data_IF_139507057444
#
_entry.id   IF_139507057444
#
_cell.length_a   1.000
_cell.length_b   1.000
_cell.length_c   1.000
_cell.angle_alpha   90.00
_cell.angle_beta   90.00
_cell.angle_gamma   90.00
#
_symmetry.space_group_name_H-M   'P 1'
#
loop_
_entity.id
_entity.type
_entity.pdbx_description
1 polymer ?
#
# COMPACT_ATOMS: atom_id res chain seq x y z
N UNK A 1 -0.27 8.86 -7.34
CA UNK A 1 -0.42 8.49 -6.17
C UNK A 1 -0.29 7.07 -5.77
N UNK A 2 -0.27 6.22 -6.98
CA UNK A 2 0.57 4.74 -6.74
C UNK A 2 2.08 4.79 -6.10
N UNK A 3 2.63 5.53 -6.79
CA UNK A 3 4.05 5.85 -6.50
C UNK A 3 4.20 5.97 -4.76
N UNK A 4 3.19 7.13 -4.10
CA UNK A 4 3.62 7.93 -3.18
C UNK A 4 2.80 6.28 -2.32
N UNK A 5 2.15 5.66 -2.29
CA UNK A 5 1.70 4.44 -1.88
C UNK A 5 2.72 3.72 -1.73
N UNK A 6 3.66 3.19 -2.69
CA UNK A 6 4.38 1.99 -2.69
C UNK A 6 5.91 2.94 -1.93
N UNK A 7 6.28 3.80 -2.28
CA UNK A 7 7.01 4.28 -1.54
C UNK A 7 7.03 4.49 -0.36
N UNK A 8 5.85 5.17 0.79
CA UNK A 8 5.16 5.01 1.84
C UNK A 8 5.25 3.27 2.75
N UNK A 9 4.88 2.33 1.90
CA UNK A 9 4.59 0.37 1.92
C UNK A 9 6.17 0.16 2.11
N UNK A 10 7.01 0.78 1.52
CA UNK A 10 8.82 0.63 1.14
C UNK A 10 8.99 0.69 2.37
N UNK A 11 8.83 2.04 3.09
CA UNK A 11 9.30 2.43 4.22
C UNK A 11 8.76 2.28 5.23
N UNK A 12 7.80 1.44 5.43
CA UNK A 12 6.72 0.95 6.74
C UNK A 12 7.33 -0.60 6.76
N UNK A 13 7.89 -1.13 5.95
CA UNK A 13 9.00 -2.22 5.87
C UNK A 13 10.32 -1.89 6.12
N UNK A 14 11.20 -1.20 5.77
CA UNK A 14 11.85 -0.68 6.86
C UNK A 14 12.22 -0.25 7.82
N UNK A 15 11.22 0.33 8.32
CA UNK A 15 11.21 0.87 9.39
C UNK A 15 10.42 -0.25 10.63
N UNK A 16 9.63 -1.40 10.16
CA UNK A 16 9.62 -2.36 10.88
C UNK A 16 11.05 -3.47 11.21
N UNK A 17 11.79 -3.09 10.10
CA UNK A 17 12.84 -3.85 10.00
C UNK A 17 13.62 -3.39 11.11
N UNK A 18 14.14 -2.24 10.99
CA UNK A 18 14.61 -1.48 11.97
C UNK A 18 14.30 -1.87 13.25
N UNK A 19 12.96 -2.08 13.81
CA UNK A 19 12.21 -1.79 15.46
C UNK A 19 13.11 -3.48 15.33
N UNK A 20 13.20 -4.55 14.48
CA UNK A 20 13.39 -5.72 14.81
C UNK A 20 15.08 -5.84 15.06
N UNK A 21 15.50 -5.36 14.78
CA UNK A 21 17.35 -5.12 14.46
C UNK A 21 17.30 -4.52 15.68
N UNK A 22 16.54 -3.86 16.87
CA UNK A 22 16.67 -3.56 17.91
C UNK A 22 16.88 -1.70 18.59
N UNK A 23 16.17 -1.17 17.37
CA UNK A 23 15.58 0.26 17.13
C UNK A 23 14.44 0.73 17.18
N UNK A 24 14.12 0.75 18.96
CA UNK A 24 13.16 0.72 19.22
C UNK A 24 12.07 2.39 18.61
N UNK A 25 13.12 2.90 18.68
CA UNK A 25 12.62 4.45 18.10
C UNK A 25 11.67 4.50 16.77
N UNK A 26 12.36 3.75 15.65
CA UNK A 26 11.84 3.41 15.20
C UNK A 26 10.01 2.69 15.39
N UNK A 27 9.79 1.90 15.87
CA UNK A 27 8.01 2.13 16.34
C UNK A 27 7.49 3.46 16.28
N UNK A 28 8.05 4.60 16.86
CA UNK A 28 7.27 5.42 16.39
C UNK A 28 6.91 6.01 14.99
N UNK A 29 7.74 6.16 14.58
CA UNK A 29 7.98 6.56 13.05
C UNK A 29 7.26 5.38 12.30
N UNK A 30 7.10 4.11 12.89
CA UNK A 30 6.54 3.12 11.68
C UNK A 30 4.98 3.31 12.12
N UNK A 31 4.48 3.68 13.21
CA UNK A 31 3.27 4.26 13.47
C UNK A 31 2.74 5.35 13.01
N UNK A 32 3.15 6.16 13.12
CA UNK A 32 3.30 7.58 11.89
C UNK A 32 3.51 7.15 10.64
N UNK A 33 4.08 6.55 10.23
CA UNK A 33 4.23 6.14 8.78
C UNK A 33 2.87 5.16 8.30
N UNK A 34 2.81 4.59 9.17
CA UNK A 34 1.09 4.11 9.23
C UNK A 34 0.05 4.77 8.71
N UNK A 35 -0.25 5.74 10.17
CA UNK A 35 -1.30 6.96 9.50
C UNK A 35 -1.20 7.50 8.04
N UNK A 36 -0.14 7.61 7.71
CA UNK A 36 0.08 9.03 6.38
C UNK A 36 -0.51 7.68 5.06
N UNK A 37 0.11 6.40 5.67
CA UNK A 37 -0.01 5.55 4.60
C UNK A 37 -1.71 5.15 4.18
N UNK A 38 -2.35 4.66 5.20
CA UNK A 38 -3.28 5.05 5.12
C UNK A 38 -4.54 5.70 4.38
N UNK A 39 -3.48 7.27 4.66
CA UNK A 39 -4.87 8.42 3.83
C UNK A 39 -3.96 8.23 2.57
N UNK A 40 -2.81 8.05 2.37
CA UNK A 40 -2.41 8.10 0.78
C UNK A 40 -3.60 6.57 -0.07
N UNK A 41 -3.56 5.55 0.51
CA UNK A 41 -4.29 4.35 0.03
C UNK A 41 -5.83 4.69 0.11
N UNK A 42 -6.30 5.71 1.17
CA UNK A 42 -7.85 5.83 0.53
C UNK A 42 -7.44 7.17 -0.39
N UNK A 43 -6.54 8.00 -0.68
CA UNK A 43 -7.10 8.77 -1.67
C UNK A 43 -6.81 8.07 -2.66
N UNK A 44 -6.22 7.37 -2.85
CA UNK A 44 -5.86 6.09 -3.98
C UNK A 44 -7.08 5.53 -4.67
N UNK A 45 -7.42 4.88 -3.70
CA UNK A 45 -8.63 4.44 -3.90
C UNK A 45 -9.76 5.34 -4.11
N UNK A 46 -10.17 6.70 -3.69
CA UNK A 46 -11.21 7.93 -4.16
C UNK A 46 -10.72 8.23 -5.62
N UNK A 47 -9.68 8.58 -5.76
CA UNK A 47 -9.09 8.50 -7.14
C UNK A 47 -9.38 7.23 -8.13
N UNK A 48 -9.20 6.10 -8.06
CA UNK A 48 -9.62 5.25 -8.76
C UNK A 48 -11.06 4.79 -8.92
N UNK A 49 -11.78 5.19 -8.19
CA UNK A 49 -13.64 5.46 -8.27
C UNK A 49 -13.64 6.45 -9.09
N UNK A 50 -13.49 7.74 -9.04
CA UNK A 50 -13.62 8.65 -9.54
C UNK A 50 -13.26 8.41 -11.07
N UNK A 51 -12.04 8.06 -11.31
CA UNK A 51 -11.26 7.63 -12.65
C UNK A 51 -12.37 6.66 -13.13
N UNK A 52 -12.92 5.63 -12.89
CA UNK A 52 -13.12 4.65 -13.22
C UNK A 52 -13.91 4.94 -14.11
N UNK A 53 -15.71 6.35 -14.06
CA UNK A 53 -16.79 6.36 -14.63
C UNK A 53 -16.33 7.40 -15.63
N UNK A 54 -15.49 7.89 -15.91
CA UNK A 54 -15.55 8.70 -17.13
C UNK A 54 -13.92 8.18 -18.18
N UNK A 55 -13.34 7.75 -17.77
CA UNK A 55 -11.73 6.92 -18.30
C UNK A 55 -12.05 5.63 -18.96
N UNK A 56 -12.92 5.16 -18.65
CA UNK A 56 -13.14 3.53 -18.91
C UNK A 56 -12.05 2.91 -19.28
N UNK A 57 -11.20 3.24 -18.43
CA UNK A 57 -10.24 2.48 -17.80
C UNK A 57 -10.51 1.03 -16.95
N UNK A 58 -9.20 0.30 -16.99
CA UNK A 58 -10.01 -0.81 -16.66
C UNK A 58 -9.96 -1.27 -14.78
N UNK A 59 -11.11 -1.31 -14.44
CA UNK A 59 -11.69 -1.29 -13.02
C UNK A 59 -10.61 -2.34 -11.89
N UNK A 60 -10.11 -2.81 -12.15
CA UNK A 60 -8.93 -3.75 -11.41
C UNK A 60 -8.17 -3.35 -10.25
N UNK A 61 -7.31 -2.18 -10.88
CA UNK A 61 -6.91 -1.58 -10.04
C UNK A 61 -7.86 -0.74 -8.84
N UNK A 62 -8.94 -0.08 -9.22
CA UNK A 62 -9.90 0.57 -7.68
C UNK A 62 -9.95 -0.77 -6.64
N UNK A 63 -10.34 -1.83 -7.15
CA UNK A 63 -10.18 -3.26 -6.46
C UNK A 63 -8.94 -3.59 -5.43
N UNK A 64 -7.63 -3.66 -6.27
CA UNK A 64 -6.52 -3.73 -5.77
C UNK A 64 -6.55 -2.79 -4.51
N UNK A 65 -6.87 -1.50 -4.84
CA UNK A 65 -6.72 -0.32 -3.70
C UNK A 65 -7.31 -0.34 -2.80
N UNK A 66 -8.55 -0.78 -2.91
CA UNK A 66 -9.67 -1.19 -1.72
C UNK A 66 -9.45 -2.29 -1.11
N UNK A 67 -9.06 -3.29 -1.47
CA UNK A 67 -8.71 -4.40 -0.63
C UNK A 67 -7.45 -4.15 0.22
N UNK A 68 -6.39 -3.12 -0.41
CA UNK A 68 -5.48 -3.03 0.11
C UNK A 68 -5.63 -2.04 1.48
N UNK A 69 -6.77 -0.99 1.39
CA UNK A 69 -7.08 -0.40 2.10
C UNK A 69 -7.64 -0.43 3.37
N UNK A 70 -8.35 -1.97 2.93
CA UNK A 70 -9.19 -2.67 4.22
C UNK A 70 -8.20 -2.95 5.03
N UNK A 71 -7.00 -3.89 4.21
CA UNK A 71 -6.10 -5.19 5.28
C UNK A 71 -5.12 -4.18 6.15
N UNK A 72 -4.95 -2.91 5.11
CA UNK A 72 -4.06 -1.43 6.13
C UNK A 72 -4.87 -1.03 7.63
N UNK A 73 -6.36 -1.35 7.21
CA UNK A 73 -7.02 -1.19 8.58
C UNK A 73 -6.48 -1.91 9.61
N UNK A 74 -6.58 -3.49 8.86
CA UNK A 74 -6.53 -4.55 9.79
C UNK A 74 -5.97 -4.79 10.27
N UNK A 75 -4.13 -4.17 9.57
CA UNK A 75 -2.97 -4.14 10.11
C UNK A 75 -2.86 -3.58 11.21
N UNK A 76 -3.36 -2.44 11.52
CA UNK A 76 -3.04 -1.58 12.86
C UNK A 76 -3.16 -2.68 14.32
N UNK A 77 -5.03 -3.32 14.09
CA UNK A 77 -5.16 -4.00 14.99
C UNK A 77 -4.54 -5.07 15.08
N UNK A 78 -3.65 -5.73 14.03
CA UNK A 78 -2.64 -6.40 14.29
C UNK A 78 -1.09 -6.57 15.08
N UNK A 79 -0.92 -5.11 14.50
CA UNK A 79 0.25 -4.44 15.05
C UNK A 79 -0.13 -4.23 16.40
N UNK A 80 -1.06 -3.31 17.31
CA UNK A 80 -1.39 -3.59 18.68
C UNK A 80 -1.68 -4.88 19.42
N UNK A 81 -1.98 -5.78 18.94
CA UNK A 81 -2.51 -7.24 19.38
C UNK A 81 -1.03 -7.65 19.76
N UNK A 82 -0.47 -7.57 18.69
CA UNK A 82 1.42 -8.06 18.49
C UNK A 82 1.33 -9.37 17.70
N UNK A 83 0.78 -9.38 16.76
CA UNK A 83 0.03 -10.59 16.46
C UNK A 83 0.57 -10.98 15.09
N UNK A 84 2.38 -10.96 14.81
CA UNK A 84 3.12 -10.64 14.46
C UNK A 84 3.28 -11.99 13.29
N UNK A 85 2.93 -12.95 13.34
CA UNK A 85 2.49 -14.25 12.71
C UNK A 85 1.74 -13.78 11.33
N UNK A 86 0.49 -12.69 11.73
CA UNK A 86 -0.37 -11.91 10.03
C UNK A 86 -0.04 -10.93 9.76
N UNK A 87 0.74 -10.11 10.87
CA UNK A 87 0.63 -8.52 10.57
C UNK A 87 2.10 -8.22 9.68
N UNK A 88 3.54 -9.25 9.84
CA UNK A 88 4.49 -9.49 8.91
C UNK A 88 3.93 -9.85 7.44
N UNK A 89 3.17 -10.46 7.34
CA UNK A 89 3.41 -11.27 6.09
C UNK A 89 1.88 -9.97 5.27
N UNK A 90 0.93 -9.68 5.84
CA UNK A 90 0.18 -8.97 4.89
C UNK A 90 0.84 -8.02 5.11
N UNK A 91 1.66 -7.31 6.01
CA UNK A 91 2.47 -6.21 5.03
C UNK A 91 3.09 -6.85 4.04
N UNK A 92 3.40 -7.43 4.03
CA UNK A 92 4.46 -7.73 2.84
C UNK A 92 3.56 -8.02 1.61
N UNK A 93 2.47 -8.40 1.90
CA UNK A 93 1.62 -8.60 0.50
C UNK A 93 1.14 -7.48 0.18
N UNK A 94 1.01 -6.18 1.18
CA UNK A 94 0.11 -5.39 0.80
C UNK A 94 1.40 -4.47 -0.45
N UNK A 95 2.72 -4.26 0.59
CA UNK A 95 3.67 -4.19 -0.23
C UNK A 95 3.74 -4.66 -1.16
N UNK A 96 3.95 -5.56 -1.77
CA UNK A 96 4.32 -6.40 -2.83
C UNK A 96 3.26 -5.99 -3.99
N UNK A 97 1.92 -6.03 -3.20
CA UNK A 97 0.81 -5.61 -4.19
C UNK A 97 0.77 -3.81 -4.83
N UNK A 98 1.18 -2.97 -3.91
CA UNK A 98 1.32 -1.84 -4.63
C UNK A 98 2.63 -1.86 -5.20
N UNK A 99 4.04 -2.26 -5.19
CA UNK A 99 4.95 -2.48 -6.40
C UNK A 99 4.47 -2.70 -7.51
N UNK A 100 3.42 -4.13 -7.17
CA UNK A 100 3.33 -4.87 -8.81
C UNK A 100 2.39 -3.59 -9.32
N UNK A 101 1.47 -3.16 -8.66
CA UNK A 101 0.36 -2.36 -9.76
C UNK A 101 1.40 -0.39 -9.60
N UNK A 102 2.37 -0.09 -8.93
CA UNK A 102 2.91 0.62 -9.38
C UNK A 102 4.03 0.30 -11.07
N UNK A 103 4.83 -1.08 -11.19
CA UNK A 103 4.90 -1.35 -12.25
C UNK A 103 3.87 -1.46 -13.01
N UNK A 104 3.12 -1.43 -12.82
CA UNK A 104 2.02 -1.84 -13.97
C UNK A 104 1.77 -0.48 -14.53
N UNK A 105 1.15 0.27 -13.79
CA UNK A 105 0.70 2.00 -13.75
C UNK A 105 1.89 2.77 -14.93
N UNK A 106 3.65 1.87 -14.73
CA UNK A 106 4.19 2.65 -15.22
C UNK A 106 4.39 1.77 -16.63
N UNK A 107 4.09 1.02 -17.12
CA UNK A 107 4.60 -0.08 -17.73
C UNK A 107 4.00 1.16 -19.06
N UNK A 108 4.78 0.89 -20.47
CA UNK A 108 4.44 1.26 -21.40
C UNK A 108 3.15 0.86 -22.35
N UNK A 109 2.32 1.42 -22.51
CA UNK A 109 1.24 0.67 -23.42
C UNK A 109 1.67 0.76 -25.10
N UNK A 110 2.39 -0.83 -25.26
CA UNK A 110 2.58 -1.03 -26.65
C UNK A 110 1.36 -0.62 -27.67
N UNK A 111 1.11 0.17 -28.05
CA UNK A 111 0.35 0.73 -28.84
C UNK A 111 0.37 -0.10 -30.49
N UNK A 112 0.11 -1.59 -30.24
CA UNK A 112 -0.28 -1.85 -32.22
C UNK A 112 -1.18 -1.61 -32.56
N UNK A 113 -0.66 -1.22 -33.62
CA UNK A 113 -1.07 0.17 -34.31
C UNK A 113 -2.35 -1.15 -35.40
N UNK A 114 -3.55 -0.96 -35.01
CA UNK A 114 -4.43 -1.18 -36.06
C UNK A 114 -4.22 -0.38 -37.04
#
# INVERSE_FOLDING_TARGET
>A
MVTFAALSMFAQAALAGGLLAGHFDMLALHRDNSTVSVLIVTAMTVAGVLLHRPGRGPSWPMWVSLVCLVVSVGQALLGYTRTLSLHVPFGVLITAALLLLLVWAWRPMTQESR
#
